data_IF_483217346403
#
_entry.id   IF_483217346403
#
_cell.length_a   1.000
_cell.length_b   1.000
_cell.length_c   1.000
_cell.angle_alpha   90.00
_cell.angle_beta   90.00
_cell.angle_gamma   90.00
#
_symmetry.space_group_name_H-M   'P 1'
#
loop_
_entity.id
_entity.type
_entity.pdbx_description
1 polymer ?
#
# COMPACT_ATOMS: atom_id res chain seq x y z
N UNK A 1 -57.92 -12.83 -6.90
CA UNK A 1 -58.41 -14.11 -7.47
C UNK A 1 -57.88 -14.17 -8.86
N UNK A 2 -56.90 -14.81 -9.14
CA UNK A 2 -56.58 -15.02 -10.97
C UNK A 2 -55.97 -14.00 -11.88
N UNK A 3 -54.98 -14.08 -12.67
CA UNK A 3 -54.00 -15.35 -12.93
C UNK A 3 -53.19 -14.86 -14.06
N UNK A 4 -52.16 -15.07 -13.94
CA UNK A 4 -51.07 -15.59 -15.23
C UNK A 4 -51.40 -14.60 -16.23
N UNK A 5 -49.63 -14.23 -17.18
CA UNK A 5 -49.63 -14.12 -18.49
C UNK A 5 -48.05 -14.09 -18.45
N UNK A 6 -47.37 -15.14 -18.92
CA UNK A 6 -45.75 -15.14 -18.76
C UNK A 6 -44.94 -14.96 -20.19
N UNK A 7 -43.68 -14.60 -20.11
CA UNK A 7 -42.73 -14.98 -21.81
C UNK A 7 -41.48 -14.10 -21.17
N UNK A 8 -40.48 -15.51 -20.91
CA UNK A 8 -39.82 -16.01 -21.77
C UNK A 8 -39.52 -15.32 -23.01
N UNK A 9 -37.83 -15.57 -22.79
CA UNK A 9 -36.75 -15.28 -23.58
C UNK A 9 -35.34 -14.99 -22.76
N UNK A 10 -34.36 -15.67 -22.70
CA UNK A 10 -34.11 -16.89 -23.35
C UNK A 10 -32.93 -16.83 -24.43
N UNK A 11 -31.78 -16.01 -24.22
CA UNK A 11 -30.63 -15.91 -25.08
C UNK A 11 -29.30 -16.00 -24.06
N UNK A 12 -28.74 -17.35 -24.18
CA UNK A 12 -27.82 -17.79 -24.42
C UNK A 12 -26.82 -17.43 -25.55
N UNK A 13 -25.68 -16.74 -25.15
CA UNK A 13 -24.33 -16.74 -26.28
C UNK A 13 -23.14 -16.05 -25.90
N UNK A 14 -22.50 -16.73 -25.25
CA UNK A 14 -21.52 -17.67 -25.99
C UNK A 14 -20.48 -17.11 -26.84
N UNK A 15 -18.88 -17.27 -26.10
CA UNK A 15 -17.65 -16.48 -26.58
C UNK A 15 -16.98 -15.71 -25.55
N UNK A 16 -16.20 -16.22 -25.03
CA UNK A 16 -15.13 -17.39 -25.59
C UNK A 16 -13.75 -16.53 -26.30
N UNK A 17 -12.85 -15.80 -25.12
CA UNK A 17 -11.88 -15.05 -25.84
C UNK A 17 -10.74 -15.07 -24.45
N UNK A 18 -10.34 -16.37 -25.06
CA UNK A 18 -8.66 -17.28 -23.88
C UNK A 18 -8.04 -15.88 -24.51
N UNK A 19 -7.42 -15.59 -23.27
CA UNK A 19 -5.86 -14.78 -22.69
C UNK A 19 -4.86 -15.79 -22.20
N UNK A 20 -4.22 -16.32 -22.40
CA UNK A 20 -2.94 -17.44 -21.86
C UNK A 20 -2.15 -16.09 -21.24
N UNK A 21 -1.57 -16.48 -19.93
CA UNK A 21 -0.32 -15.65 -19.55
C UNK A 21 -0.02 -16.16 -17.79
N UNK A 22 0.72 -17.18 -17.75
CA UNK A 22 2.22 -17.18 -16.78
C UNK A 22 0.98 -18.16 -15.90
N UNK A 23 1.29 -19.28 -15.59
CA UNK A 23 1.62 -19.94 -14.45
C UNK A 23 1.77 -19.20 -13.13
N UNK A 24 1.50 -18.88 -12.65
CA UNK A 24 2.01 -18.21 -11.29
C UNK A 24 1.20 -19.58 -10.18
N UNK A 25 2.21 -20.26 -9.62
CA UNK A 25 1.75 -21.17 -8.14
C UNK A 25 0.72 -20.85 -7.73
N UNK A 26 -0.53 -21.51 -7.80
CA UNK A 26 -2.02 -20.98 -6.81
C UNK A 26 -1.14 -21.17 -5.52
N UNK A 27 -1.35 -19.59 -5.51
CA UNK A 27 -1.34 -18.86 -4.37
C UNK A 27 -2.39 -19.62 -3.12
N UNK A 28 -1.78 -20.09 -2.24
CA UNK A 28 -2.28 -21.14 -1.10
C UNK A 28 -2.97 -20.31 -0.13
N UNK A 29 -3.97 -19.50 -0.37
CA UNK A 29 -4.80 -18.82 0.66
C UNK A 29 -5.96 -18.82 -0.40
N UNK A 30 -6.74 -19.60 0.50
CA UNK A 30 -8.69 -20.08 0.89
C UNK A 30 -9.05 -18.91 1.02
N UNK A 31 -10.15 -18.39 0.55
CA UNK A 31 -11.29 -17.09 1.15
C UNK A 31 -11.48 -17.79 2.95
N UNK A 32 -10.62 -17.60 3.60
CA UNK A 32 -10.87 -17.40 5.05
C UNK A 32 -12.14 -15.95 5.95
N UNK A 33 -13.04 -16.59 6.09
CA UNK A 33 -13.74 -15.80 6.65
C UNK A 33 -13.29 -14.59 7.43
N UNK A 34 -13.93 -13.56 7.19
CA UNK A 34 -13.10 -12.23 7.64
C UNK A 34 -12.75 -12.25 9.68
N UNK A 35 -14.42 -13.62 10.67
CA UNK A 35 -14.03 -14.07 11.89
C UNK A 35 -13.27 -14.49 11.87
N UNK A 36 -12.05 -15.26 11.10
CA UNK A 36 -11.11 -15.98 11.38
C UNK A 36 -9.82 -15.63 11.04
N UNK A 37 -10.04 -14.68 10.17
CA UNK A 37 -9.02 -13.62 10.01
C UNK A 37 -8.75 -12.46 11.22
N UNK A 38 -9.81 -11.89 11.69
CA UNK A 38 -9.36 -11.71 13.13
C UNK A 38 -9.22 -12.22 14.02
N UNK A 39 -9.36 -13.60 14.20
CA UNK A 39 -9.23 -14.24 15.45
C UNK A 39 -7.54 -14.71 15.55
N UNK A 40 -7.21 -15.03 13.97
CA UNK A 40 -5.69 -15.16 13.85
C UNK A 40 -4.96 -14.36 14.09
N UNK A 41 -5.39 -13.09 13.56
CA UNK A 41 -4.70 -11.27 14.00
C UNK A 41 -4.56 -11.82 15.89
N UNK A 42 -5.27 -11.72 16.21
CA UNK A 42 -5.75 -11.71 18.19
C UNK A 42 -4.49 -12.83 18.40
N UNK A 43 -4.99 -13.84 18.25
CA UNK A 43 -4.24 -15.58 18.95
C UNK A 43 -2.54 -14.47 18.99
N UNK A 44 -2.23 -14.02 16.79
CA UNK A 44 -0.79 -13.77 16.86
C UNK A 44 -0.16 -12.47 18.10
N UNK A 45 -0.86 -11.71 18.11
CA UNK A 45 -0.51 -10.94 18.93
C UNK A 45 -0.85 -11.11 20.45
N UNK A 46 -1.42 -12.16 21.20
CA UNK A 46 -1.12 -12.65 22.22
C UNK A 46 -0.01 -13.92 22.19
N UNK A 47 0.12 -14.48 21.36
CA UNK A 47 1.56 -15.14 21.18
C UNK A 47 3.13 -14.39 21.18
N UNK A 48 2.62 -12.87 20.73
CA UNK A 48 3.51 -12.10 20.55
C UNK A 48 3.99 -11.61 22.18
N UNK A 49 2.47 -10.86 22.51
CA UNK A 49 2.83 -10.37 24.13
C UNK A 49 3.34 -11.65 25.28
N UNK A 50 3.01 -12.55 24.78
CA UNK A 50 3.15 -13.92 25.73
C UNK A 50 4.64 -14.24 25.95
N UNK A 51 5.01 -14.09 24.19
CA UNK A 51 6.84 -14.14 24.20
C UNK A 51 7.20 -12.84 24.75
N UNK A 52 6.67 -11.54 24.92
CA UNK A 52 7.89 -10.22 25.54
C UNK A 52 7.64 -10.30 27.32
N UNK A 53 6.86 -10.97 27.32
CA UNK A 53 7.19 -11.58 29.20
C UNK A 53 8.36 -12.02 29.28
N UNK A 54 8.97 -13.12 28.81
CA UNK A 54 10.15 -13.78 28.33
C UNK A 54 11.39 -12.71 28.07
N UNK A 55 11.44 -10.97 27.69
CA UNK A 55 12.28 -10.78 27.29
C UNK A 55 13.71 -10.07 28.94
N UNK A 56 14.35 -9.74 28.36
CA UNK A 56 15.24 -8.97 29.17
C UNK A 56 14.91 -7.56 29.22
N UNK A 57 15.14 -7.05 30.51
CA UNK A 57 14.47 -5.15 31.00
C UNK A 57 14.59 -4.42 29.30
N UNK A 58 15.71 -4.30 28.86
CA UNK A 58 15.98 -3.70 27.84
C UNK A 58 15.11 -3.85 26.68
N UNK A 59 14.66 -5.07 26.58
CA UNK A 59 13.89 -5.46 25.29
C UNK A 59 13.00 -5.15 25.24
N UNK A 60 12.22 -5.35 26.32
CA UNK A 60 10.76 -5.00 27.16
C UNK A 60 10.48 -3.92 26.37
N UNK A 61 11.60 -2.86 26.63
CA UNK A 61 11.38 -1.61 26.35
C UNK A 61 11.36 -1.45 25.06
N UNK A 62 12.14 -1.93 24.18
CA UNK A 62 12.09 -1.63 22.71
C UNK A 62 10.68 -2.33 22.30
N UNK A 63 10.21 -3.53 22.68
CA UNK A 63 9.02 -4.05 22.44
C UNK A 63 7.84 -3.19 22.87
N UNK A 64 7.69 -2.36 24.05
CA UNK A 64 6.61 -1.32 24.04
C UNK A 64 7.01 -0.12 22.86
N UNK A 65 8.27 0.26 22.73
CA UNK A 65 8.23 1.09 21.50
C UNK A 65 7.89 0.94 20.43
N UNK A 66 7.65 -0.28 19.88
CA UNK A 66 7.55 -1.08 18.41
C UNK A 66 6.58 -1.12 18.70
N UNK A 67 5.46 -1.63 19.81
CA UNK A 67 4.00 -1.65 20.12
C UNK A 67 3.12 0.06 19.72
N UNK A 68 3.94 0.87 20.18
CA UNK A 68 3.46 2.20 20.30
C UNK A 68 3.37 2.91 18.82
N UNK A 69 4.40 2.44 18.17
CA UNK A 69 4.48 2.70 16.66
C UNK A 69 3.86 1.99 15.59
N UNK A 70 3.54 0.90 15.93
CA UNK A 70 2.35 0.03 15.22
C UNK A 70 0.83 0.30 15.51
N UNK A 71 0.83 0.99 16.22
CA UNK A 71 -0.64 1.86 16.96
C UNK A 71 -0.66 3.30 16.39
N UNK A 72 0.22 3.72 15.60
CA UNK A 72 0.76 4.66 14.98
C UNK A 72 0.88 6.10 15.48
N UNK A 73 1.38 5.92 17.00
CA UNK A 73 2.04 6.69 17.61
C UNK A 73 3.06 7.12 17.17
N UNK A 74 3.61 8.66 17.33
CA UNK A 74 4.76 9.28 17.11
C UNK A 74 5.89 8.53 18.08
N UNK A 75 6.72 8.18 18.17
CA UNK A 75 7.93 7.40 19.21
C UNK A 75 9.17 8.88 19.37
N UNK A 76 9.35 9.21 19.98
CA UNK A 76 10.42 10.32 20.46
C UNK A 76 11.96 9.58 19.57
N UNK A 77 12.58 10.02 18.58
CA UNK A 77 14.07 9.65 18.52
C UNK A 77 14.77 10.16 19.25
N UNK A 78 15.95 9.36 19.49
CA UNK A 78 17.44 10.17 20.39
C UNK A 78 17.86 10.89 19.14
N UNK A 79 18.10 12.18 19.58
CA UNK A 79 18.86 13.13 18.81
C UNK A 79 20.48 12.40 18.63
N UNK A 80 20.96 12.47 17.48
CA UNK A 80 22.34 11.93 17.45
C UNK A 80 23.01 12.67 15.97
N UNK A 81 23.61 13.72 16.89
CA UNK A 81 24.98 14.23 16.08
C UNK A 81 25.02 13.70 14.35
N UNK A 82 25.00 14.79 13.77
CA UNK A 82 24.47 14.21 12.41
C UNK A 82 25.91 13.55 11.57
N UNK A 83 27.21 13.73 11.95
CA UNK A 83 28.27 12.81 11.46
C UNK A 83 28.41 11.35 12.23
N UNK A 84 27.75 11.35 13.80
CA UNK A 84 27.65 9.95 14.08
C UNK A 84 26.65 9.11 13.16
N UNK A 85 25.73 9.69 13.13
CA UNK A 85 24.13 9.31 12.48
C UNK A 85 24.42 8.99 10.73
N UNK A 86 25.27 9.83 10.45
CA UNK A 86 26.18 9.74 8.77
C UNK A 86 26.63 8.10 8.82
N UNK A 87 27.74 7.87 9.42
CA UNK A 87 28.37 6.57 9.94
C UNK A 87 27.15 5.65 9.84
N UNK A 88 26.36 5.69 10.82
CA UNK A 88 25.45 4.84 11.64
C UNK A 88 25.10 4.08 10.33
N UNK A 89 24.39 4.88 9.77
CA UNK A 89 23.30 4.78 8.32
C UNK A 89 24.74 3.77 6.93
N UNK A 90 25.81 4.28 7.18
CA UNK A 90 26.63 3.88 5.74
C UNK A 90 27.19 2.45 6.38
N UNK A 91 27.45 2.00 7.54
CA UNK A 91 28.12 0.80 8.16
C UNK A 91 26.52 -0.11 8.15
N UNK A 92 25.17 0.50 8.09
CA UNK A 92 23.79 -0.24 8.23
C UNK A 92 23.52 -0.21 6.43
N UNK A 93 23.98 0.32 5.50
CA UNK A 93 24.10 0.20 3.85
C UNK A 93 24.91 -0.88 3.98
N UNK A 94 25.93 -0.92 3.92
CA UNK A 94 27.52 -2.02 3.69
C UNK A 94 26.93 -3.19 4.16
N UNK A 95 26.39 -3.40 5.72
CA UNK A 95 25.71 -4.74 5.91
C UNK A 95 25.11 -5.12 5.63
N UNK A 96 24.22 -4.59 4.82
CA UNK A 96 23.06 -4.82 3.88
C UNK A 96 23.11 -5.05 2.45
N UNK A 97 24.18 -4.69 2.04
CA UNK A 97 24.80 -4.90 0.76
C UNK A 97 25.69 -6.09 0.67
N UNK A 98 26.15 -6.32 1.87
CA UNK A 98 26.90 -7.41 2.37
C UNK A 98 26.06 -8.67 2.26
N UNK A 99 24.67 -8.75 3.19
CA UNK A 99 23.79 -9.52 3.41
C UNK A 99 22.61 -10.22 1.97
N UNK A 100 22.91 -9.16 1.37
CA UNK A 100 21.82 -9.42 -0.30
C UNK A 100 23.15 -9.89 -1.15
N UNK A 101 24.28 -9.86 -1.40
CA UNK A 101 25.48 -10.38 -1.93
C UNK A 101 25.34 -11.50 -1.52
N UNK A 102 25.62 -12.09 -0.25
CA UNK A 102 25.68 -13.42 0.23
C UNK A 102 23.74 -14.10 0.01
N UNK A 103 22.69 -13.33 0.07
CA UNK A 103 21.83 -14.51 -0.45
C UNK A 103 21.81 -14.67 -1.41
N UNK A 104 21.76 -13.61 -2.56
CA UNK A 104 22.39 -14.13 -4.20
C UNK A 104 23.37 -15.12 -4.41
N UNK A 105 24.48 -14.98 -3.74
CA UNK A 105 25.64 -16.14 -4.11
C UNK A 105 24.88 -17.52 -3.70
N UNK A 106 24.38 -17.55 -2.59
CA UNK A 106 23.38 -18.79 -2.26
C UNK A 106 22.27 -19.23 -2.05
N UNK A 107 21.58 -18.34 -3.05
CA UNK A 107 19.95 -18.76 -3.45
C UNK A 107 19.04 -18.58 -2.60
N UNK A 108 20.00 -18.11 -1.42
CA UNK A 108 18.68 -17.54 -0.24
C UNK A 108 18.24 -16.37 -0.13
N UNK A 109 16.83 -16.29 0.83
CA UNK A 109 16.08 -15.28 1.49
C UNK A 109 16.82 -13.61 1.06
N UNK A 110 15.89 -13.01 -0.01
CA UNK A 110 16.75 -11.37 -0.34
C UNK A 110 16.27 -11.03 1.42
N UNK A 111 17.06 -10.18 2.00
CA UNK A 111 17.09 -9.61 3.56
C UNK A 111 16.00 -8.16 3.23
N UNK A 112 15.25 -8.17 4.05
CA UNK A 112 14.33 -6.79 3.94
C UNK A 112 14.84 -5.38 4.12
N UNK A 113 14.74 -4.24 2.75
CA UNK A 113 15.23 -3.17 3.10
C UNK A 113 15.27 -2.39 4.37
N UNK A 114 16.27 -2.29 5.09
CA UNK A 114 16.07 -1.26 6.61
C UNK A 114 15.18 0.18 6.11
N UNK A 115 14.39 0.96 7.02
CA UNK A 115 13.74 1.79 6.78
C UNK A 115 14.55 3.22 6.83
N UNK A 116 15.73 3.36 6.41
CA UNK A 116 16.56 4.54 6.66
C UNK A 116 16.86 4.56 5.21
N UNK A 117 16.77 3.04 4.09
CA UNK A 117 17.13 3.30 2.70
C UNK A 117 15.98 3.21 1.94
N UNK A 118 14.56 3.20 2.36
CA UNK A 118 13.17 3.42 1.63
C UNK A 118 13.36 4.90 1.11
N UNK A 119 13.44 4.98 0.23
CA UNK A 119 13.14 6.12 -0.23
C UNK A 119 11.38 6.42 0.02
N UNK A 120 11.26 7.89 0.59
CA UNK A 120 9.90 8.11 0.12
C UNK A 120 9.79 8.21 -0.80
N UNK A 121 8.58 7.80 -1.41
CA UNK A 121 8.04 7.96 -3.04
C UNK A 121 7.87 9.53 -2.54
N UNK A 122 8.60 10.59 -3.06
CA UNK A 122 8.67 12.11 -3.24
C UNK A 122 7.10 12.11 -3.75
N UNK A 123 5.96 12.26 -3.70
CA UNK A 123 5.01 12.92 -4.22
C UNK A 123 5.31 13.52 -5.29
N UNK A 124 5.26 12.46 -6.92
CA UNK A 124 6.19 13.77 -8.26
C UNK A 124 5.35 14.42 -8.48
N UNK A 125 6.13 16.33 -7.96
CA UNK A 125 5.59 17.07 -8.30
C UNK A 125 4.73 17.05 -9.84
N UNK A 126 3.82 17.61 -9.27
CA UNK A 126 2.36 17.29 -10.84
C UNK A 126 2.67 18.40 -11.03
N UNK A 127 3.59 19.81 -10.90
CA UNK A 127 3.80 20.95 -11.18
C UNK A 127 2.46 21.68 -11.53
N UNK A 128 2.66 23.17 -12.26
CA UNK A 128 1.24 23.64 -12.24
C UNK A 128 -0.40 22.93 -12.79
N UNK A 129 -1.00 22.91 -11.96
CA UNK A 129 -2.47 22.01 -12.79
C UNK A 129 -3.48 23.05 -13.64
N UNK A 130 -4.03 22.80 -14.55
CA UNK A 130 -4.71 24.12 -14.96
C UNK A 130 -6.25 23.04 -14.52
N UNK A 131 -6.56 23.95 -13.89
CA UNK A 131 -8.14 24.25 -13.19
C UNK A 131 -9.41 23.82 -13.68
N UNK A 132 -8.77 23.95 -15.32
CA UNK A 132 -10.06 24.35 -15.63
C UNK A 132 -10.25 22.71 -16.60
N UNK A 133 -11.20 21.90 -17.58
CA UNK A 133 -11.06 20.67 -18.14
C UNK A 133 -10.38 19.70 -17.60
N UNK A 134 -9.96 18.85 -18.64
CA UNK A 134 -9.37 17.88 -18.65
C UNK A 134 -8.00 17.73 -19.76
N UNK A 135 -7.07 17.63 -19.59
CA UNK A 135 -6.07 17.97 -20.62
C UNK A 135 -5.43 16.24 -20.52
N UNK A 136 -5.32 16.25 -21.66
CA UNK A 136 -5.24 14.44 -22.02
C UNK A 136 -4.49 14.51 -23.38
N UNK A 137 -3.21 13.76 -23.91
CA UNK A 137 -2.56 13.38 -25.13
C UNK A 137 -2.65 14.90 -26.16
N UNK A 138 -1.95 15.71 -25.34
CA UNK A 138 -1.81 16.98 -26.06
C UNK A 138 -3.23 17.90 -26.43
N UNK A 139 -4.13 17.42 -25.80
CA UNK A 139 -5.60 17.73 -25.75
C UNK A 139 -6.50 18.35 -24.84
N UNK A 140 -7.53 19.57 -24.85
CA UNK A 140 -8.06 20.22 -23.92
C UNK A 140 -9.13 19.64 -23.93
N UNK A 141 -9.75 19.21 -23.06
CA UNK A 141 -11.52 18.75 -23.08
C UNK A 141 -11.84 19.55 -22.02
N UNK A 142 -12.91 20.13 -22.53
CA UNK A 142 -13.93 21.00 -21.75
C UNK A 142 -15.45 19.87 -21.89
N UNK A 143 -15.79 20.42 -20.33
CA UNK A 143 -17.34 20.00 -20.21
C UNK A 143 -18.40 20.70 -20.65
N UNK A 144 -19.24 20.04 -21.16
CA UNK A 144 -21.21 21.17 -21.45
C UNK A 144 -20.81 22.00 -20.15
N UNK A 145 -20.80 21.98 -18.80
CA UNK A 145 -20.93 22.22 -17.92
C UNK A 145 -20.22 23.10 -17.43
N UNK A 146 -18.95 23.07 -17.93
CA UNK A 146 -17.87 24.04 -17.28
C UNK A 146 -17.53 25.65 -18.43
N UNK A 147 -17.98 24.94 -20.09
CA UNK A 147 -18.76 26.16 -20.93
C UNK A 147 -19.74 26.73 -20.13
N UNK A 148 -20.61 26.30 -19.96
CA UNK A 148 -21.81 26.98 -19.69
C UNK A 148 -21.93 27.74 -18.37
N UNK A 149 -20.85 27.15 -17.54
CA UNK A 149 -20.81 27.74 -16.26
C UNK A 149 -19.65 29.58 -16.05
N UNK A 150 -19.28 29.52 -17.43
CA UNK A 150 -18.17 30.42 -17.91
C UNK A 150 -19.24 31.54 -18.53
N UNK A 151 -20.02 30.80 -19.77
CA UNK A 151 -20.92 31.74 -20.31
C UNK A 151 -21.93 32.57 -18.89
N UNK A 152 -22.31 31.99 -18.01
CA UNK A 152 -23.32 32.28 -16.96
C UNK A 152 -22.73 33.02 -15.96
N UNK A 153 -21.20 33.25 -15.65
CA UNK A 153 -20.87 33.87 -14.90
C UNK A 153 -20.24 34.84 -15.24
N UNK A 154 -19.74 35.27 -16.58
CA UNK A 154 -19.74 36.60 -17.26
C UNK A 154 -20.83 37.31 -17.95
N UNK A 155 -22.02 36.94 -17.20
CA UNK A 155 -23.48 37.27 -17.71
C UNK A 155 -23.79 38.22 -16.32
N UNK A 156 -23.74 37.25 -15.43
CA UNK A 156 -23.56 38.17 -13.98
C UNK A 156 -22.75 39.68 -13.47
N UNK A 157 -21.45 39.10 -14.41
CA UNK A 157 -20.63 40.44 -13.98
C UNK A 157 -20.49 41.86 -14.55
N UNK A 158 -21.79 41.92 -15.67
CA UNK A 158 -22.43 43.36 -16.15
C UNK A 158 -23.58 43.52 -15.45
#
# INVERSE_FOLDING_TARGET
MSSRGGSSRGGRGGGGGRGGGRGGAPRMGGHVGEEQRKYFIKSMEEVKNLGATMFAKKDKKAFATQKLIEQGRKVERRKVPLKIGKIKMSKEKNRYDELVAQAMKNGGIMPKKPSSMKKDEDEKDRGLEMRNGKFSNGTHYLSKTDVKRVYTAGRKSK
#
